data_IF_168850173395
#
_entry.id   IF_168850173395
#
_cell.length_a   1.000
_cell.length_b   1.000
_cell.length_c   1.000
_cell.angle_alpha   90.00
_cell.angle_beta   90.00
_cell.angle_gamma   90.00
#
_symmetry.space_group_name_H-M   'P 1'
#
loop_
_entity.id
_entity.type
_entity.pdbx_description
1 polymer ?
#
# COMPACT_ATOMS: atom_id res chain seq x y z
N UNK A 1 30.33 -6.73 -1.99
CA UNK A 1 29.79 -5.61 -1.42
C UNK A 1 28.70 -4.44 -2.04
N UNK A 2 27.56 -4.64 -2.79
CA UNK A 2 27.11 -3.95 -3.33
C UNK A 2 25.95 -3.36 -2.67
N UNK A 3 25.65 -2.12 -3.17
CA UNK A 3 24.83 -1.01 -2.46
C UNK A 3 23.29 -1.05 -2.27
N UNK A 4 22.85 -1.33 -1.20
CA UNK A 4 21.54 -0.82 -0.48
C UNK A 4 21.65 0.39 -1.22
N UNK A 5 20.33 0.64 -2.07
CA UNK A 5 19.75 1.78 -2.90
C UNK A 5 18.41 2.28 -1.26
N UNK A 6 18.71 2.73 -1.18
CA UNK A 6 17.97 3.80 -0.19
C UNK A 6 16.60 3.74 -1.02
N UNK A 7 15.65 3.08 -0.25
CA UNK A 7 14.07 3.40 -0.96
C UNK A 7 13.72 4.77 -0.69
N UNK A 8 13.50 5.66 -1.79
CA UNK A 8 13.48 7.23 -1.41
C UNK A 8 12.23 7.44 -1.22
N UNK A 9 12.14 8.19 0.59
CA UNK A 9 11.24 8.52 1.40
C UNK A 9 10.53 9.94 0.79
N UNK A 10 10.91 10.26 -0.74
CA UNK A 10 11.10 11.96 -0.95
C UNK A 10 9.37 11.81 -1.23
N UNK A 11 8.46 10.95 -0.69
CA UNK A 11 6.71 11.09 -1.11
C UNK A 11 6.34 11.05 0.51
N UNK A 12 6.71 10.91 1.31
CA UNK A 12 5.90 11.45 2.54
C UNK A 12 6.15 12.96 2.64
N UNK A 13 5.61 13.58 2.01
CA UNK A 13 5.50 15.12 2.19
C UNK A 13 4.88 15.33 3.46
N UNK A 14 5.92 16.31 4.28
CA UNK A 14 5.63 16.46 5.39
C UNK A 14 4.79 17.59 5.69
N UNK A 15 3.13 17.19 5.56
CA UNK A 15 2.09 17.81 6.14
C UNK A 15 0.95 17.65 5.03
N UNK A 16 -0.20 16.66 6.40
CA UNK A 16 -1.51 16.90 5.62
C UNK A 16 -2.07 15.59 5.36
N UNK A 17 -1.41 14.78 4.38
CA UNK A 17 -2.19 13.00 4.36
C UNK A 17 -1.39 12.04 4.41
N UNK A 18 -1.70 11.41 6.16
CA UNK A 18 -1.16 10.02 6.31
C UNK A 18 -2.76 9.47 6.26
N UNK A 19 -2.73 8.55 4.69
CA UNK A 19 -3.35 7.74 4.70
C UNK A 19 -3.75 6.33 4.98
N UNK A 20 -4.46 6.20 5.93
CA UNK A 20 -4.52 4.67 6.45
C UNK A 20 -5.63 4.00 6.15
N UNK A 21 -6.25 3.97 5.07
CA UNK A 21 -7.48 3.39 4.81
C UNK A 21 -6.72 1.86 4.15
N UNK A 22 -7.06 1.36 4.84
CA UNK A 22 -6.70 -0.89 4.45
C UNK A 22 -8.35 -0.94 3.74
N UNK A 23 -8.50 -1.41 2.29
CA UNK A 23 -9.49 -1.80 1.75
C UNK A 23 -9.07 -3.44 0.78
N UNK A 24 -8.68 -4.47 0.91
CA UNK A 24 -8.57 -5.10 0.20
C UNK A 24 -9.30 -5.30 -1.07
N UNK A 25 -8.57 -5.80 -2.15
CA UNK A 25 -9.91 -5.92 -3.28
C UNK A 25 -10.36 -7.72 -3.26
N UNK A 26 -9.20 -8.72 -2.79
CA UNK A 26 -10.03 -9.40 -2.10
C UNK A 26 -9.33 -9.97 -1.24
N UNK A 27 -9.57 -11.49 -0.09
CA UNK A 27 -8.90 -11.79 0.42
C UNK A 27 -8.98 -13.29 0.25
N UNK A 28 -8.20 -14.32 0.62
CA UNK A 28 -8.33 -15.49 0.92
C UNK A 28 -7.42 -16.35 2.05
N UNK A 29 -7.63 -17.26 2.52
CA UNK A 29 -7.20 -18.10 3.67
C UNK A 29 -5.62 -17.50 3.97
N UNK A 30 -4.60 -17.35 2.95
CA UNK A 30 -3.01 -17.24 2.55
C UNK A 30 -3.20 -15.77 2.09
N UNK A 31 -4.14 -14.61 1.24
CA UNK A 31 -3.19 -14.20 0.54
C UNK A 31 -4.39 -12.77 1.19
N UNK A 32 -3.55 -11.34 0.87
CA UNK A 32 -4.31 -10.06 0.74
C UNK A 32 -4.39 -9.57 -0.53
N UNK A 33 -5.12 -9.66 -1.47
CA UNK A 33 -5.06 -9.14 -3.37
C UNK A 33 -5.49 -7.72 -3.38
N UNK A 34 -5.05 -7.30 -4.05
CA UNK A 34 -5.00 -5.50 -4.46
C UNK A 34 -4.76 -5.61 -6.13
N UNK A 35 -5.75 -5.42 -6.70
CA UNK A 35 -5.62 -5.23 -7.93
C UNK A 35 -5.52 -3.19 -8.41
N UNK A 36 -4.78 -3.62 -9.77
CA UNK A 36 -4.53 -2.68 -10.22
C UNK A 36 -5.00 -2.39 -11.93
N UNK A 37 -5.98 -1.81 -12.62
CA UNK A 37 -6.08 -1.52 -13.64
C UNK A 37 -5.99 -0.05 -14.41
N UNK A 38 -4.49 0.21 -14.09
CA UNK A 38 -3.98 1.39 -15.19
C UNK A 38 -4.74 1.81 -16.73
N UNK A 39 -5.77 2.91 -16.90
CA UNK A 39 -5.65 3.45 -18.23
C UNK A 39 -4.25 3.89 -19.28
N UNK A 40 -3.30 3.64 -19.00
CA UNK A 40 -2.38 4.38 -19.36
C UNK A 40 -0.67 3.28 -18.91
N UNK A 41 -0.15 3.35 -20.15
CA UNK A 41 0.91 2.56 -19.88
C UNK A 41 1.85 3.50 -18.72
N UNK A 42 2.14 4.82 -18.88
CA UNK A 42 2.78 5.67 -18.46
C UNK A 42 2.76 5.59 -16.79
N UNK A 43 1.23 5.32 -16.48
CA UNK A 43 1.05 5.13 -14.94
C UNK A 43 1.23 3.82 -14.29
N UNK A 44 1.66 2.75 -14.69
CA UNK A 44 2.03 1.72 -14.38
C UNK A 44 3.18 1.86 -13.43
N UNK A 45 4.18 2.33 -13.64
CA UNK A 45 5.15 2.88 -12.65
C UNK A 45 5.21 3.37 -11.47
N UNK A 46 3.92 4.32 -11.40
CA UNK A 46 3.49 4.95 -10.44
C UNK A 46 2.76 4.24 -8.83
N UNK A 47 2.11 3.09 -9.69
CA UNK A 47 1.53 2.12 -8.76
C UNK A 47 2.33 1.71 -7.66
N UNK A 48 2.36 2.18 -6.30
CA UNK A 48 3.10 1.68 -5.13
C UNK A 48 2.72 0.67 -4.56
N UNK A 49 3.27 -0.35 -3.87
CA UNK A 49 2.69 -1.92 -3.61
C UNK A 49 2.59 -1.38 -1.97
N UNK A 50 2.84 -0.18 -1.54
CA UNK A 50 2.72 0.41 -0.30
C UNK A 50 1.21 0.17 0.67
N UNK A 51 0.11 0.06 -0.28
CA UNK A 51 -1.15 0.30 -0.16
C UNK A 51 -1.22 -1.32 0.47
N UNK A 52 -0.55 -2.46 -0.30
CA UNK A 52 -0.70 -3.96 0.25
C UNK A 52 -0.45 -4.16 1.49
N UNK A 53 0.77 -3.76 1.47
CA UNK A 53 1.36 -3.75 2.92
C UNK A 53 0.64 -3.67 4.41
N UNK A 54 0.28 -2.17 3.80
CA UNK A 54 -0.71 -1.84 5.22
C UNK A 54 -1.81 -2.60 5.06
N UNK A 55 -2.67 -3.42 4.24
CA UNK A 55 -3.86 -4.34 3.92
C UNK A 55 -3.27 -5.27 4.83
N UNK A 56 -1.97 -5.95 4.73
CA UNK A 56 -1.40 -7.08 4.99
C UNK A 56 -1.34 -6.83 6.27
N UNK A 57 -0.65 -5.92 7.26
CA UNK A 57 -0.91 -5.84 8.44
C UNK A 57 -2.52 -5.70 8.94
N UNK A 58 -3.04 -5.54 8.63
CA UNK A 58 -4.27 -5.02 9.32
C UNK A 58 -4.92 -6.39 9.11
N UNK A 59 -4.99 -6.98 8.27
CA UNK A 59 -5.89 -8.32 7.93
C UNK A 59 -4.71 -9.52 8.40
N UNK A 60 -3.35 -9.11 9.31
CA UNK A 60 -2.46 -10.41 9.61
C UNK A 60 -1.92 -11.78 8.76
N UNK A 61 -2.34 -10.99 7.39
CA UNK A 61 -1.64 -11.63 5.95
C UNK A 61 -0.31 -11.89 6.19
N UNK A 62 0.55 -12.75 5.65
CA UNK A 62 2.02 -12.59 5.56
C UNK A 62 2.31 -12.58 4.43
N UNK A 63 1.35 -13.10 3.05
CA UNK A 63 1.43 -12.65 1.71
C UNK A 63 0.77 -11.95 0.90
N UNK A 64 0.69 -11.36 0.07
CA UNK A 64 0.29 -10.49 -0.81
C UNK A 64 0.45 -10.95 -2.35
N UNK A 65 -0.99 -10.83 -2.92
CA UNK A 65 -0.74 -10.97 -4.53
C UNK A 65 -1.38 -9.45 -5.27
N UNK A 66 -0.63 -8.92 -5.78
CA UNK A 66 -0.03 -7.50 -6.33
C UNK A 66 -0.23 -7.66 -7.88
N UNK A 67 -2.09 -7.33 -8.49
CA UNK A 67 -2.35 -7.83 -9.89
C UNK A 67 -2.51 -6.76 -10.71
N UNK A 68 -1.33 -6.47 -11.73
CA UNK A 68 -1.65 -5.52 -12.50
C UNK A 68 -1.71 -5.87 -14.08
N UNK A 69 -3.32 -5.19 -14.26
CA UNK A 69 -3.94 -5.29 -15.68
C UNK A 69 -3.17 -4.80 -16.86
N UNK A 70 -2.84 -5.06 -17.98
CA UNK A 70 -2.27 -4.42 -18.84
C UNK A 70 -3.72 -3.54 -19.55
N UNK A 71 -3.12 -1.89 -19.52
CA UNK A 71 -3.81 -1.21 -20.31
C UNK A 71 -4.81 -1.38 -21.19
N UNK A 72 -3.94 -1.88 -21.99
CA UNK A 72 -5.66 -2.92 -23.52
C UNK A 72 -5.32 -4.32 -22.80
N UNK A 73 -6.34 -4.63 -21.60
CA UNK A 73 -6.92 -5.79 -21.25
C UNK A 73 -7.87 -5.99 -22.08
N UNK A 74 -8.99 -5.59 -23.05
CA UNK A 74 -9.99 -5.71 -23.27
C UNK A 74 -9.17 -6.27 -24.46
N UNK A 75 -8.33 -6.01 -25.04
CA UNK A 75 -7.71 -6.61 -26.36
C UNK A 75 -6.46 -7.67 -26.08
N UNK A 76 -5.80 -7.79 -25.33
CA UNK A 76 -4.14 -8.49 -24.66
C UNK A 76 -4.94 -9.08 -23.61
N UNK A 77 -6.27 -9.70 -22.52
CA UNK A 77 -6.41 -10.33 -21.42
C UNK A 77 -5.33 -10.30 -20.61
N UNK A 78 -4.49 -9.03 -20.51
CA UNK A 78 -3.16 -9.63 -19.68
C UNK A 78 -2.67 -9.21 -18.26
N UNK A 79 -2.87 -9.65 -16.95
CA UNK A 79 -2.41 -9.34 -15.94
C UNK A 79 -1.09 -10.05 -15.20
N UNK A 80 -0.65 -9.09 -15.03
CA UNK A 80 0.76 -9.44 -14.36
C UNK A 80 0.78 -9.78 -13.10
N UNK A 81 0.47 -10.83 -12.29
CA UNK A 81 0.28 -10.87 -10.62
C UNK A 81 1.63 -11.35 -10.00
N UNK A 82 1.94 -10.55 -9.14
CA UNK A 82 3.34 -10.68 -8.22
C UNK A 82 2.85 -10.98 -6.99
N UNK A 83 3.98 -12.03 -6.35
CA UNK A 83 3.54 -12.51 -4.86
C UNK A 83 4.49 -11.23 -4.18
N UNK A 84 3.86 -10.52 -2.95
CA UNK A 84 4.58 -9.70 -2.38
C UNK A 84 4.63 -10.49 -0.67
N UNK A 85 5.72 -10.23 -0.26
CA UNK A 85 5.96 -10.54 1.39
C UNK A 85 5.56 -9.94 2.11
N UNK A 86 5.35 -9.97 3.29
CA UNK A 86 4.78 -8.81 4.12
C UNK A 86 6.43 -8.31 5.13
N UNK A 87 6.34 -6.56 4.78
CA UNK A 87 7.67 -6.02 5.49
C UNK A 87 6.96 -5.49 6.44
N UNK A 88 7.36 -5.99 7.57
CA UNK A 88 7.33 -5.45 8.88
C UNK A 88 8.05 -3.96 9.13
N UNK A 89 8.58 -3.77 8.76
CA UNK A 89 9.53 -2.28 8.85
C UNK A 89 8.90 -1.40 8.27
N UNK A 90 8.66 -1.59 6.96
CA UNK A 90 8.23 -0.49 5.90
C UNK A 90 6.73 0.02 6.15
N UNK A 91 6.08 -1.16 6.82
CA UNK A 91 4.20 -0.81 7.57
C UNK A 91 4.74 -0.31 8.63
N UNK A 92 5.69 -0.33 9.56
CA UNK A 92 5.63 0.50 11.20
C UNK A 92 5.61 1.54 11.08
N UNK A 93 6.50 1.99 10.09
CA UNK A 93 6.81 3.91 9.37
C UNK A 93 5.63 4.07 8.91
N UNK A 94 4.65 3.86 8.22
CA UNK A 94 3.31 4.50 7.99
C UNK A 94 2.43 4.29 9.41
N UNK A 95 2.66 3.19 9.87
CA UNK A 95 1.68 3.11 11.07
C UNK A 95 1.49 4.31 11.96
N UNK A 96 2.68 4.18 12.52
CA UNK A 96 3.50 5.20 13.81
C UNK A 96 3.19 6.44 13.62
N UNK A 97 3.33 7.29 11.83
CA UNK A 97 3.12 8.39 11.09
C UNK A 97 1.25 8.27 11.27
N UNK A 98 0.93 7.54 11.18
CA UNK A 98 -0.92 7.71 10.87
C UNK A 98 -1.09 7.66 12.93
N UNK A 99 -1.01 7.07 13.50
CA UNK A 99 -0.71 7.26 15.48
C UNK A 99 -0.27 8.75 15.63
N UNK A 100 0.83 9.40 14.92
CA UNK A 100 1.01 10.60 15.43
C UNK A 100 -0.08 11.44 14.74
N UNK A 101 -0.70 11.10 13.86
CA UNK A 101 -1.09 12.50 13.27
C UNK A 101 -2.56 11.90 13.84
N UNK A 102 -3.14 11.29 14.37
CA UNK A 102 -4.24 10.95 14.74
C UNK A 102 -4.57 11.84 16.45
N UNK A 103 -3.48 10.75 17.08
CA UNK A 103 -3.43 11.38 18.45
C UNK A 103 -2.83 13.31 18.52
N UNK A 104 -2.22 14.03 17.49
CA UNK A 104 -2.56 15.16 17.52
C UNK A 104 -3.68 15.82 16.88
N UNK A 105 -4.21 15.63 15.95
CA UNK A 105 -5.23 15.88 15.22
C UNK A 105 -6.33 15.83 15.93
N UNK A 106 -6.80 14.33 15.99
CA UNK A 106 -8.61 13.47 16.12
C UNK A 106 -8.48 13.52 17.68
N UNK A 107 -7.67 12.78 17.94
CA UNK A 107 -8.25 12.64 19.51
C UNK A 107 -8.23 13.95 20.71
N UNK A 108 -7.86 14.98 20.75
CA UNK A 108 -7.99 16.23 20.93
C UNK A 108 -9.24 16.64 20.88
N UNK A 109 -9.72 16.49 19.62
CA UNK A 109 -11.50 16.74 19.37
C UNK A 109 -12.12 15.78 19.89
N UNK A 110 -12.06 14.15 19.78
CA UNK A 110 -13.06 13.67 20.28
C UNK A 110 -13.28 13.24 21.92
N UNK A 111 -12.00 13.10 22.39
CA UNK A 111 -11.26 13.36 24.16
C UNK A 111 -11.88 14.62 24.85
N UNK A 112 -12.62 15.81 24.09
CA UNK A 112 -13.29 16.70 24.69
C UNK A 112 -14.74 16.79 24.42
N UNK A 113 -15.32 15.57 24.16
CA UNK A 113 -16.74 15.35 24.57
C UNK A 113 -16.94 15.00 25.74
#
# INVERSE_FOLDING_TARGET
MGACKHLDTSSVSRGKNVRTRASPDGMTNDYCIEVKCPSLEKTIENYKRNGLQTQMFFTNKQKGLFCMASPHFEEDNKVDITEVQFDKNQTREIVDLAMEFWKTNIFPILMKM
#
